data_IF_752695008655
#
_entry.id   IF_752695008655
#
_cell.length_a   1.000
_cell.length_b   1.000
_cell.length_c   1.000
_cell.angle_alpha   90.00
_cell.angle_beta   90.00
_cell.angle_gamma   90.00
#
_symmetry.space_group_name_H-M   'P 1'
#
loop_
_entity.id
_entity.type
_entity.pdbx_description
1 polymer ?
#
# COMPACT_ATOMS: atom_id res chain seq x y z
N UNK A 1 3.88 -38.95 -20.98
CA UNK A 1 2.67 -38.52 -20.17
C UNK A 1 3.21 -37.71 -19.29
N UNK A 2 2.24 -36.85 -19.25
CA UNK A 2 2.48 -35.54 -18.23
C UNK A 2 3.36 -34.32 -18.28
N UNK A 3 2.78 -33.24 -19.42
CA UNK A 3 3.27 -32.33 -19.13
C UNK A 3 3.26 -31.18 -18.27
N UNK A 4 3.95 -31.13 -17.47
CA UNK A 4 3.84 -30.55 -16.47
C UNK A 4 4.81 -29.14 -16.42
N UNK A 5 3.71 -28.40 -16.95
CA UNK A 5 3.22 -27.15 -16.75
C UNK A 5 3.40 -26.30 -15.46
N UNK A 6 4.33 -26.45 -14.88
CA UNK A 6 4.32 -25.58 -13.65
C UNK A 6 4.95 -24.99 -13.80
N UNK A 7 4.45 -23.31 -13.97
CA UNK A 7 5.28 -22.36 -13.83
C UNK A 7 5.16 -21.55 -12.42
N UNK A 8 6.52 -21.51 -12.60
CA UNK A 8 7.24 -20.53 -10.89
C UNK A 8 6.43 -19.15 -10.24
N UNK A 9 5.74 -19.81 -9.33
CA UNK A 9 6.12 -18.13 -8.76
C UNK A 9 6.39 -18.21 -7.29
N UNK A 10 6.97 -16.66 -7.26
CA UNK A 10 7.83 -16.90 -5.98
C UNK A 10 7.03 -16.79 -4.83
N UNK A 11 8.03 -17.38 -3.88
CA UNK A 11 7.11 -18.08 -2.46
C UNK A 11 6.74 -16.98 -1.61
N UNK A 12 7.49 -15.67 -1.81
CA UNK A 12 7.34 -14.06 -1.08
C UNK A 12 5.58 -13.89 -1.25
N UNK A 13 5.00 -14.52 -3.21
CA UNK A 13 3.65 -13.50 -3.51
C UNK A 13 2.84 -15.07 -2.95
N UNK A 14 3.02 -15.83 -2.58
CA UNK A 14 1.62 -17.14 -2.11
C UNK A 14 1.29 -16.44 -0.72
N UNK A 15 1.73 -16.24 0.19
CA UNK A 15 0.94 -15.46 1.29
C UNK A 15 -0.09 -14.41 0.82
N UNK A 16 0.22 -13.18 0.21
CA UNK A 16 -0.51 -12.39 -0.56
C UNK A 16 -1.80 -12.91 -1.48
N UNK A 17 -1.20 -14.26 -2.69
CA UNK A 17 -2.31 -14.42 -3.97
C UNK A 17 -3.32 -15.62 -3.09
N UNK A 18 -2.84 -16.11 -1.76
CA UNK A 18 -3.61 -17.08 -1.05
C UNK A 18 -4.69 -16.26 -0.43
N UNK A 19 -4.11 -14.90 -0.02
CA UNK A 19 -5.51 -13.98 0.76
C UNK A 19 -5.35 -14.49 2.53
N UNK A 20 -5.57 -13.53 3.06
CA UNK A 20 -6.21 -13.59 4.75
C UNK A 20 -6.75 -14.66 4.82
N UNK A 21 -6.85 -15.86 5.69
CA UNK A 21 -7.33 -17.07 5.54
C UNK A 21 -8.11 -18.01 4.47
N UNK A 22 -7.14 -17.60 3.41
CA UNK A 22 -7.41 -18.30 2.21
C UNK A 22 -8.66 -17.78 0.99
N UNK A 23 -8.93 -16.68 1.55
CA UNK A 23 -10.54 -16.25 0.74
C UNK A 23 -10.26 -15.65 -0.42
N UNK A 24 -8.90 -15.14 -0.92
CA UNK A 24 -8.53 -14.79 -2.04
C UNK A 24 -8.46 -16.33 -2.90
N UNK A 25 -7.53 -17.09 -2.50
CA UNK A 25 -7.02 -18.40 -3.42
C UNK A 25 -8.90 -18.86 -3.93
N UNK A 26 -9.59 -19.63 -2.56
CA UNK A 26 -10.63 -19.74 -2.56
C UNK A 26 -11.47 -19.75 -3.66
N UNK A 27 -11.63 -17.94 -3.60
CA UNK A 27 -12.65 -17.23 -4.75
C UNK A 27 -12.26 -17.41 -5.93
N UNK A 28 -10.76 -17.56 -6.43
CA UNK A 28 -10.42 -17.91 -7.96
C UNK A 28 -10.40 -19.78 -7.88
N UNK A 29 -10.79 -19.98 -7.01
CA UNK A 29 -10.93 -21.66 -7.07
C UNK A 29 -12.58 -22.21 -7.11
N UNK A 30 -12.74 -21.22 -6.83
CA UNK A 30 -14.89 -21.14 -7.00
C UNK A 30 -14.82 -20.48 -8.41
N UNK A 31 -14.30 -19.79 -8.57
CA UNK A 31 -14.74 -19.01 -10.15
C UNK A 31 -13.98 -19.99 -10.96
N UNK A 32 -13.13 -20.76 -11.14
CA UNK A 32 -12.20 -21.04 -12.18
C UNK A 32 -12.54 -22.71 -12.03
N UNK A 33 -12.94 -22.97 -11.35
CA UNK A 33 -13.75 -24.50 -10.72
C UNK A 33 -12.64 -25.64 -10.65
N UNK A 34 -11.34 -25.09 -10.58
CA UNK A 34 -10.49 -25.67 -10.78
C UNK A 34 -9.37 -25.75 -9.06
N UNK A 35 -8.75 -27.40 -8.64
CA UNK A 35 -7.75 -27.17 -7.30
C UNK A 35 -6.28 -26.80 -7.29
N UNK A 36 -6.35 -26.27 -6.93
CA UNK A 36 -5.10 -24.98 -6.79
C UNK A 36 -3.99 -25.38 -5.74
N UNK A 37 -3.41 -26.45 -5.56
CA UNK A 37 -2.25 -26.50 -4.44
C UNK A 37 -1.07 -25.76 -4.50
N UNK A 38 -0.80 -25.36 -3.23
CA UNK A 38 0.68 -24.55 -3.07
C UNK A 38 1.76 -25.22 -2.27
N UNK A 39 2.51 -24.95 -2.65
CA UNK A 39 3.87 -25.85 -1.83
C UNK A 39 3.99 -25.39 -0.40
N UNK A 40 4.07 -25.92 0.87
CA UNK A 40 4.45 -25.83 1.63
C UNK A 40 5.79 -25.10 2.20
N UNK A 41 5.78 -23.94 2.81
CA UNK A 41 6.84 -22.99 2.79
C UNK A 41 8.10 -23.92 3.56
N UNK A 42 8.15 -25.27 3.68
CA UNK A 42 9.64 -26.01 3.84
C UNK A 42 9.96 -26.47 2.97
N UNK A 43 9.55 -26.51 1.83
CA UNK A 43 9.61 -26.89 0.43
C UNK A 43 10.07 -25.75 -0.19
N UNK A 44 11.75 -26.05 -0.96
CA UNK A 44 12.06 -24.90 -1.66
C UNK A 44 11.16 -24.82 -3.36
N UNK A 45 10.20 -25.84 -3.32
CA UNK A 45 9.68 -25.64 -4.15
C UNK A 45 8.98 -24.17 -4.38
N UNK A 46 8.86 -23.78 -5.61
CA UNK A 46 7.98 -22.30 -6.29
C UNK A 46 7.25 -22.72 -6.84
N UNK A 47 6.41 -24.50 -7.47
CA UNK A 47 5.62 -25.24 -8.15
C UNK A 47 4.72 -24.77 -7.58
N UNK A 48 3.36 -24.01 -8.03
CA UNK A 48 1.62 -23.94 -7.19
C UNK A 48 1.51 -25.35 -8.35
N UNK A 49 0.65 -25.98 -7.90
CA UNK A 49 -0.16 -27.10 -9.01
C UNK A 49 -1.31 -27.07 -9.07
N UNK A 50 -1.92 -27.01 -10.18
CA UNK A 50 -3.47 -26.14 -10.90
C UNK A 50 -3.96 -27.74 -11.48
N UNK A 51 -4.99 -28.19 -10.58
CA UNK A 51 -5.94 -29.44 -11.13
C UNK A 51 -6.78 -29.15 -11.73
N UNK A 52 -7.39 -29.39 -13.06
CA UNK A 52 -8.94 -29.10 -13.40
C UNK A 52 -9.03 -29.14 -14.90
N UNK A 53 -9.91 -28.45 -15.57
CA UNK A 53 -10.26 -28.40 -16.87
C UNK A 53 -9.28 -27.55 -17.79
N UNK A 54 -8.41 -28.11 -19.06
CA UNK A 54 -7.44 -27.49 -19.46
C UNK A 54 -7.76 -25.77 -19.66
N UNK A 55 -9.13 -25.12 -20.14
CA UNK A 55 -9.13 -23.95 -20.22
C UNK A 55 -9.86 -23.18 -18.92
N UNK A 56 -9.55 -23.86 -17.97
CA UNK A 56 -9.78 -23.53 -16.06
C UNK A 56 -8.57 -23.73 -15.66
N UNK A 57 -7.60 -24.09 -16.26
CA UNK A 57 -6.46 -24.29 -15.31
C UNK A 57 -5.82 -22.73 -16.02
N UNK A 58 -6.04 -22.50 -17.10
CA UNK A 58 -5.30 -21.54 -18.31
C UNK A 58 -5.86 -20.19 -17.55
N UNK A 59 -7.32 -20.28 -17.45
CA UNK A 59 -8.17 -19.17 -16.31
C UNK A 59 -7.21 -18.97 -14.84
N UNK A 60 -7.49 -20.34 -13.80
CA UNK A 60 -6.61 -20.08 -13.03
C UNK A 60 -4.93 -19.55 -12.78
N UNK A 61 -4.33 -19.35 -13.73
CA UNK A 61 -3.02 -19.63 -13.97
C UNK A 61 -2.87 -18.01 -14.37
N UNK A 62 -3.73 -17.54 -15.04
CA UNK A 62 -3.43 -16.04 -15.77
C UNK A 62 -3.90 -15.51 -14.58
N UNK A 63 -5.09 -15.68 -14.02
CA UNK A 63 -5.50 -14.46 -12.58
C UNK A 63 -4.39 -14.60 -11.29
N UNK A 64 -3.19 -15.93 -11.14
CA UNK A 64 -2.18 -16.17 -10.66
C UNK A 64 -1.36 -15.03 -10.56
N UNK A 65 -1.06 -15.19 -11.96
CA UNK A 65 -0.11 -14.33 -12.41
C UNK A 65 -0.28 -12.96 -12.61
N UNK A 66 -1.43 -12.80 -13.21
CA UNK A 66 -1.77 -11.23 -12.61
C UNK A 66 -1.50 -10.76 -10.97
N UNK A 67 -2.51 -11.45 -10.35
CA UNK A 67 -1.80 -11.21 -8.95
C UNK A 67 -0.78 -10.68 -8.71
N UNK A 68 0.14 -12.14 -9.18
CA UNK A 68 1.74 -11.73 -8.79
C UNK A 68 2.40 -10.85 -9.54
N UNK A 69 1.81 -10.17 -10.33
CA UNK A 69 2.14 -9.11 -11.20
C UNK A 69 2.38 -7.87 -10.36
N UNK A 70 0.63 -7.77 -9.93
CA UNK A 70 -0.05 -6.87 -9.21
C UNK A 70 0.61 -6.22 -7.75
N UNK A 71 1.38 -7.31 -7.31
CA UNK A 71 1.87 -7.18 -6.26
C UNK A 71 3.51 -7.08 -6.54
N UNK A 72 4.16 -7.55 -7.31
CA UNK A 72 5.30 -7.62 -8.05
C UNK A 72 5.81 -6.04 -8.12
N UNK A 73 4.69 -5.34 -8.92
CA UNK A 73 4.37 -3.65 -9.07
C UNK A 73 4.17 -2.93 -7.75
N UNK A 74 3.82 -3.39 -6.95
CA UNK A 74 3.05 -2.88 -5.29
C UNK A 74 4.92 -2.63 -4.78
N UNK A 75 5.58 -1.46 -4.58
CA UNK A 75 6.46 -0.67 -3.93
C UNK A 75 5.73 -0.44 -2.71
N UNK A 76 6.91 -0.59 -1.72
CA UNK A 76 6.90 0.07 -0.37
C UNK A 76 7.86 1.26 -0.75
N UNK A 77 7.43 2.22 0.24
CA UNK A 77 8.63 3.44 0.48
C UNK A 77 8.23 4.24 1.80
N UNK A 78 9.28 4.39 2.54
CA UNK A 78 9.14 4.95 3.81
C UNK A 78 9.60 6.31 3.56
N UNK A 79 8.95 7.16 4.10
CA UNK A 79 9.45 8.54 4.21
C UNK A 79 9.60 9.53 5.89
N UNK A 80 10.50 10.02 6.09
CA UNK A 80 10.39 10.36 7.57
C UNK A 80 9.43 11.82 7.24
N UNK A 81 8.65 12.07 8.14
CA UNK A 81 7.66 13.37 7.91
C UNK A 81 7.51 13.64 9.46
N UNK A 82 7.53 14.70 10.17
CA UNK A 82 7.69 15.10 11.20
C UNK A 82 6.56 14.74 11.88
N UNK A 83 6.32 14.24 13.07
CA UNK A 83 4.94 13.93 13.84
C UNK A 83 3.90 15.08 13.93
N UNK A 84 4.24 15.88 14.10
CA UNK A 84 3.58 17.57 14.46
C UNK A 84 2.55 17.68 13.11
N UNK A 85 3.26 17.17 11.81
CA UNK A 85 2.45 17.34 10.43
C UNK A 85 1.60 16.37 9.95
N UNK A 86 1.77 15.00 10.54
CA UNK A 86 0.84 14.22 10.51
C UNK A 86 -0.63 14.53 10.34
N UNK A 87 -0.88 15.19 11.41
CA UNK A 87 -2.55 15.54 11.62
C UNK A 87 -3.08 16.03 10.58
N UNK A 88 -1.79 17.14 10.32
CA UNK A 88 -2.05 18.13 8.92
C UNK A 88 -2.15 17.56 7.61
N UNK A 89 -1.17 16.70 7.55
CA UNK A 89 -1.54 16.40 6.02
C UNK A 89 -2.88 14.65 6.10
N UNK A 90 -3.09 14.31 7.37
CA UNK A 90 -4.19 13.65 7.17
C UNK A 90 -5.52 14.29 6.83
N UNK A 91 -5.78 15.33 7.69
CA UNK A 91 -6.23 16.05 7.65
C UNK A 91 -7.77 15.78 8.26
N UNK A 92 -8.96 16.58 8.51
CA UNK A 92 -9.96 16.61 9.41
C UNK A 92 -10.56 14.87 9.12
N UNK A 93 -10.35 14.09 10.04
CA UNK A 93 -11.12 12.90 9.57
C UNK A 93 -10.24 11.80 8.41
N UNK A 94 -8.59 12.50 8.28
CA UNK A 94 -8.06 11.30 7.02
C UNK A 94 -8.58 11.58 5.57
N UNK A 95 -9.00 12.85 5.30
CA UNK A 95 -10.13 13.11 3.84
C UNK A 95 -8.91 13.57 3.30
N UNK A 96 -7.87 14.57 3.21
CA UNK A 96 -6.87 15.25 2.73
C UNK A 96 -6.03 13.96 2.02
N UNK A 97 -5.39 12.99 3.39
CA UNK A 97 -4.60 12.12 2.77
C UNK A 97 -5.78 10.75 1.89
N UNK A 98 -6.56 10.84 1.79
CA UNK A 98 -7.58 9.75 1.47
C UNK A 98 -7.82 10.66 -0.35
N UNK A 99 -7.79 12.14 -0.36
CA UNK A 99 -8.11 12.79 -1.88
C UNK A 99 -6.26 12.01 -2.17
N UNK A 100 -5.25 12.70 -2.00
CA UNK A 100 -3.69 12.09 -2.17
C UNK A 100 -3.82 10.60 -2.75
N UNK A 101 -4.29 9.26 -1.78
CA UNK A 101 -4.57 8.35 -2.16
C UNK A 101 -5.16 7.85 -3.25
N UNK A 102 -6.19 7.97 -3.82
CA UNK A 102 -7.32 8.17 -4.74
C UNK A 102 -6.83 8.84 -5.87
N UNK A 103 -5.99 10.19 -5.86
CA UNK A 103 -5.33 11.04 -7.06
C UNK A 103 -4.57 10.41 -7.25
N UNK A 104 -3.24 9.66 -6.38
CA UNK A 104 -2.45 8.67 -7.00
C UNK A 104 -2.47 7.00 -7.07
N UNK A 105 -3.74 7.20 -7.62
CA UNK A 105 -3.70 5.76 -7.85
C UNK A 105 -4.05 4.93 -7.20
N UNK A 106 -4.67 4.91 -5.72
CA UNK A 106 -5.39 4.51 -5.52
C UNK A 106 -4.01 3.79 -4.32
N UNK A 107 -2.78 4.21 -3.83
CA UNK A 107 -1.43 4.42 -3.04
C UNK A 107 -2.44 4.23 -1.41
N UNK A 108 -1.71 2.94 -0.89
CA UNK A 108 -1.99 2.97 0.35
C UNK A 108 -1.04 3.91 1.36
N UNK A 109 -1.04 5.04 2.28
CA UNK A 109 -0.68 5.77 2.97
C UNK A 109 -0.58 5.44 4.56
N UNK A 110 0.16 4.55 5.10
CA UNK A 110 0.29 4.40 6.61
C UNK A 110 0.77 5.64 7.21
N UNK A 111 0.06 5.70 8.30
CA UNK A 111 0.78 6.61 9.04
C UNK A 111 1.12 5.98 10.68
N UNK A 112 2.12 6.24 10.95
CA UNK A 112 2.29 5.67 12.36
C UNK A 112 1.66 5.90 13.69
N UNK A 113 1.46 5.32 14.42
CA UNK A 113 0.20 5.39 15.97
C UNK A 113 0.38 6.58 16.37
N UNK A 114 -0.40 7.67 16.45
CA UNK A 114 -0.28 8.84 16.96
C UNK A 114 -0.02 8.50 18.45
N UNK A 115 1.42 9.35 18.83
CA UNK A 115 2.07 9.09 20.29
C UNK A 115 3.48 8.37 20.52
N UNK A 116 3.60 7.58 19.50
CA UNK A 116 4.66 6.68 19.07
C UNK A 116 6.01 7.86 19.08
N UNK A 117 6.15 9.04 18.69
CA UNK A 117 6.68 9.94 18.30
C UNK A 117 7.88 9.27 16.73
N UNK A 118 7.84 8.57 16.43
CA UNK A 118 7.59 8.10 14.55
C UNK A 118 7.14 8.96 13.82
N UNK A 119 8.35 9.26 13.03
CA UNK A 119 7.97 10.09 12.18
C UNK A 119 7.85 9.73 10.68
N UNK A 120 8.08 8.43 11.02
CA UNK A 120 7.84 7.26 9.24
C UNK A 120 6.73 7.33 9.07
N UNK A 121 6.85 7.46 7.90
CA UNK A 121 5.35 7.55 7.18
C UNK A 121 5.42 6.25 6.06
N UNK A 122 4.62 5.53 6.03
CA UNK A 122 4.88 4.04 4.92
C UNK A 122 4.10 4.34 3.52
N UNK A 123 4.29 4.25 2.74
CA UNK A 123 3.61 4.52 0.91
C UNK A 123 3.51 2.83 0.60
N UNK A 124 2.95 2.42 0.07
CA UNK A 124 2.29 1.62 -0.25
C UNK A 124 2.01 1.54 -1.77
N UNK A 125 2.03 0.82 -3.13
CA UNK A 125 1.31 0.99 -4.26
C UNK A 125 2.26 0.69 -5.32
N UNK A 126 1.69 1.03 -6.47
CA UNK A 126 2.55 0.78 -8.17
C UNK A 126 3.39 1.68 -7.82
N UNK A 127 5.07 1.10 -8.17
CA UNK A 127 6.32 1.91 -7.89
C UNK A 127 6.01 3.78 -8.50
N UNK A 128 5.16 4.09 -9.53
CA UNK A 128 4.77 5.01 -10.12
C UNK A 128 4.36 6.10 -9.03
N UNK A 129 3.68 5.48 -8.75
CA UNK A 129 2.49 6.73 -8.23
C UNK A 129 3.16 6.35 -6.74
N UNK A 130 3.99 5.57 -6.18
CA UNK A 130 4.45 6.04 -4.66
C UNK A 130 5.50 6.92 -5.00
N UNK A 131 6.12 6.96 -5.69
CA UNK A 131 7.36 8.08 -6.09
C UNK A 131 6.35 9.60 -6.12
N UNK A 132 5.10 9.79 -6.70
CA UNK A 132 4.23 11.29 -7.40
C UNK A 132 3.51 11.41 -5.52
N UNK A 133 3.10 10.24 -4.96
CA UNK A 133 2.48 10.20 -3.69
C UNK A 133 3.45 10.83 -2.27
N UNK A 134 4.54 9.87 -2.78
CA UNK A 134 6.17 10.86 -1.82
C UNK A 134 6.11 12.13 -2.21
N UNK A 135 6.24 12.51 -3.20
CA UNK A 135 6.70 13.88 -3.46
C UNK A 135 5.42 15.22 -3.26
N UNK A 136 4.19 14.53 -3.82
CA UNK A 136 2.96 15.21 -3.01
C UNK A 136 2.98 15.54 -1.47
N UNK A 137 3.07 14.54 -0.96
CA UNK A 137 3.04 14.98 0.82
C UNK A 137 4.36 15.07 1.14
N UNK A 138 5.47 14.93 0.65
CA UNK A 138 7.19 16.05 1.36
C UNK A 138 6.56 17.57 1.17
N UNK A 139 6.34 17.82 -0.27
CA UNK A 139 5.91 19.22 -0.58
C UNK A 139 4.56 19.63 0.15
N UNK A 140 3.55 18.88 0.60
CA UNK A 140 2.43 19.23 1.22
C UNK A 140 3.36 19.61 2.71
N UNK A 141 3.78 18.76 3.15
CA UNK A 141 4.49 18.31 4.85
C UNK A 141 5.36 19.76 4.67
N UNK A 142 6.63 20.01 3.85
CA UNK A 142 7.10 21.69 3.63
C UNK A 142 5.96 23.17 3.95
N UNK A 143 5.33 22.78 2.72
CA UNK A 143 4.38 23.62 3.04
C UNK A 143 3.25 24.49 4.35
N UNK A 144 3.45 22.95 4.89
CA UNK A 144 2.44 23.14 6.19
C UNK A 144 3.32 23.35 7.11
N UNK A 145 4.56 23.09 7.16
CA UNK A 145 5.73 23.89 7.99
C UNK A 145 5.96 24.78 8.04
N UNK A 146 6.30 25.59 6.94
CA UNK A 146 6.30 26.78 6.37
C UNK A 146 5.12 27.93 6.95
N UNK A 147 3.69 26.80 6.85
CA UNK A 147 2.73 27.91 7.29
C UNK A 147 2.28 27.71 8.79
N UNK A 148 3.08 26.98 9.71
CA UNK A 148 3.17 26.69 11.48
C UNK A 148 3.95 27.98 11.90
N UNK A 149 4.19 29.05 10.90
CA UNK A 149 4.62 30.04 12.15
C UNK A 149 3.51 30.70 12.64
N UNK A 150 2.64 30.58 14.04
CA UNK A 150 2.09 31.19 14.23
C UNK A 150 2.69 32.81 15.03
N UNK A 151 2.54 33.31 14.19
CA UNK A 151 3.02 35.18 14.75
C UNK A 151 2.28 35.57 16.20
N UNK A 152 2.97 35.35 17.18
CA UNK A 152 2.41 36.06 18.29
C UNK A 152 3.23 37.47 18.25
N UNK A 153 1.91 37.99 18.05
CA UNK A 153 1.94 39.42 17.79
C UNK A 153 1.72 39.95 19.59
N UNK A 154 2.58 39.92 20.43
CA UNK A 154 3.29 40.82 21.62
C UNK A 154 2.83 42.30 21.40
N UNK A 155 1.93 42.85 21.33
CA UNK A 155 1.43 44.09 21.76
C UNK A 155 2.17 44.76 22.45
N UNK A 156 2.97 45.60 22.57
CA UNK A 156 3.84 46.63 23.55
C UNK A 156 2.96 47.18 23.94
N UNK A 157 2.39 47.26 25.77
CA UNK A 157 1.60 47.75 26.23
C UNK A 157 1.33 49.85 25.95
N UNK A 158 2.14 50.23 25.14
CA UNK A 158 1.97 51.69 25.02
C UNK A 158 1.21 52.21 24.15
N UNK A 159 0.53 51.20 23.36
CA UNK A 159 -0.37 51.83 22.41
C UNK A 159 -2.03 52.21 23.07
N UNK A 160 -2.50 51.74 24.25
CA UNK A 160 -3.49 51.71 24.68
C UNK A 160 -3.77 52.75 25.37
N UNK A 161 -3.44 53.71 24.89
CA UNK A 161 -4.03 55.46 25.69
C UNK A 161 -5.22 56.69 24.71
N UNK A 162 -5.58 56.07 23.64
CA UNK A 162 -6.81 56.27 23.33
C UNK A 162 -7.82 55.51 22.62
N UNK A 163 -8.03 54.75 23.89
CA UNK A 163 -9.99 54.45 23.20
C UNK A 163 -10.58 55.34 24.50
#
# INVERSE_FOLDING_TARGET
NGNRDGKTVFNQFHKNIIGKGGANIKKIREETNTKIDFPTENSNSEVILITGKKANCEDARDRILAIQRELANIREVDISIPAKLHNSLIGAKGRLVRSIMEECGGVHIHFPSEGSGSEKVTIRGPGEEVERAKRQLLHLAEEKQINNHSVELHAKPDYHKFL
#
